data_IF_536289460844
#
_entry.id   IF_536289460844
#
_cell.length_a   1.000
_cell.length_b   1.000
_cell.length_c   1.000
_cell.angle_alpha   90.00
_cell.angle_beta   90.00
_cell.angle_gamma   90.00
#
_symmetry.space_group_name_H-M   'P 1'
#
loop_
_entity.id
_entity.type
_entity.pdbx_description
1 polymer ?
#
# COMPACT_ATOMS: atom_id res chain seq x y z
N UNK A 1 -3.63 14.81 -32.93
CA UNK A 1 -2.76 14.30 -33.46
C UNK A 1 -3.70 12.53 -32.57
N UNK A 2 -3.47 11.03 -32.69
CA UNK A 2 -4.33 9.94 -32.40
C UNK A 2 -3.50 9.33 -31.06
N UNK A 3 -3.97 9.32 -29.85
CA UNK A 3 -3.19 9.00 -29.08
C UNK A 3 -3.38 7.38 -28.93
N UNK A 4 -2.76 7.04 -27.70
CA UNK A 4 -3.11 5.26 -27.85
C UNK A 4 -4.05 5.31 -26.95
N UNK A 5 -4.61 4.75 -26.88
CA UNK A 5 -6.31 4.69 -26.23
C UNK A 5 -6.09 3.65 -24.75
N UNK A 6 -6.25 3.65 -23.56
CA UNK A 6 -6.03 2.98 -22.28
C UNK A 6 -6.92 1.33 -22.80
N UNK A 7 -7.65 1.35 -23.51
CA UNK A 7 -8.81 0.44 -24.19
C UNK A 7 -7.14 -0.73 -25.29
N UNK A 8 -6.70 -0.14 -25.46
CA UNK A 8 -5.51 -1.16 -26.30
C UNK A 8 -4.36 -1.60 -25.86
N UNK A 9 -4.18 -0.91 -24.28
CA UNK A 9 -2.84 -1.69 -24.01
C UNK A 9 -2.65 -2.57 -23.39
N UNK A 10 -3.81 -3.53 -23.19
CA UNK A 10 -3.76 -5.25 -22.95
C UNK A 10 -3.38 -5.83 -24.06
N UNK A 11 -3.83 -5.23 -25.28
CA UNK A 11 -3.57 -5.60 -26.57
C UNK A 11 -2.11 -5.51 -27.29
N UNK A 12 -1.48 -4.16 -26.79
CA UNK A 12 0.05 -4.11 -27.05
C UNK A 12 0.66 -4.81 -26.21
N UNK A 13 0.21 -4.86 -25.01
CA UNK A 13 1.29 -5.63 -24.09
C UNK A 13 1.28 -7.37 -24.68
N UNK A 14 0.06 -7.97 -24.65
CA UNK A 14 -0.01 -8.92 -24.99
C UNK A 14 0.82 -9.19 -26.22
N UNK A 15 0.72 -8.63 -27.40
CA UNK A 15 1.01 -8.29 -29.04
C UNK A 15 3.08 -8.73 -28.45
N UNK A 16 3.30 -7.70 -27.44
CA UNK A 16 4.74 -7.42 -27.29
C UNK A 16 5.64 -9.06 -26.26
N UNK A 17 4.86 -9.14 -25.72
CA UNK A 17 4.88 -10.50 -24.94
C UNK A 17 5.40 -11.80 -25.64
N UNK A 18 4.67 -12.07 -26.99
CA UNK A 18 4.72 -12.59 -28.02
C UNK A 18 5.62 -12.46 -29.24
N UNK A 19 6.34 -11.07 -28.80
CA UNK A 19 7.90 -11.13 -29.50
C UNK A 19 7.31 -10.07 -30.85
N UNK A 20 6.23 -9.21 -30.61
CA UNK A 20 5.70 -8.34 -31.75
C UNK A 20 6.77 -6.99 -32.13
N UNK A 21 7.22 -6.99 -31.27
CA UNK A 21 8.57 -5.85 -31.33
C UNK A 21 9.20 -6.02 -32.90
N UNK A 22 9.72 -7.30 -32.72
CA UNK A 22 10.95 -7.40 -33.82
C UNK A 22 9.98 -8.66 -35.25
N UNK A 23 9.66 -9.26 -34.92
CA UNK A 23 8.77 -10.34 -35.37
C UNK A 23 6.87 -9.91 -35.66
N UNK A 24 6.57 -10.38 -36.71
CA UNK A 24 5.56 -10.40 -37.35
C UNK A 24 4.71 -11.88 -36.44
N UNK A 25 3.55 -11.83 -34.94
CA UNK A 25 2.73 -12.48 -34.36
C UNK A 25 1.84 -13.06 -35.15
N UNK A 26 1.22 -14.05 -36.12
CA UNK A 26 -0.12 -14.53 -36.19
C UNK A 26 -0.69 -15.14 -35.16
N UNK A 27 -1.81 -14.23 -35.20
CA UNK A 27 -3.19 -14.59 -34.43
C UNK A 27 -4.22 -14.63 -35.10
N UNK A 28 -5.53 -14.96 -34.48
CA UNK A 28 -6.75 -14.76 -34.48
C UNK A 28 -7.02 -14.00 -33.87
N UNK A 29 -8.86 -13.18 -33.90
CA UNK A 29 -9.23 -12.18 -33.11
C UNK A 29 -10.01 -12.48 -32.31
N UNK A 30 -10.39 -13.76 -32.23
CA UNK A 30 -10.66 -15.43 -31.40
C UNK A 30 -10.01 -15.39 -30.32
N UNK A 31 -8.40 -15.82 -30.41
CA UNK A 31 -7.82 -16.29 -29.51
C UNK A 31 -7.33 -14.89 -28.84
N UNK A 32 -6.98 -13.88 -30.01
CA UNK A 32 -6.76 -12.51 -28.93
C UNK A 32 -7.70 -11.87 -27.62
N UNK A 33 -8.87 -11.79 -28.23
CA UNK A 33 -9.89 -11.66 -27.27
C UNK A 33 -9.79 -12.43 -26.02
N UNK A 34 -9.48 -13.46 -26.03
CA UNK A 34 -9.65 -14.44 -24.84
C UNK A 34 -8.49 -14.22 -23.72
N UNK A 35 -7.28 -13.73 -24.49
CA UNK A 35 -6.02 -13.91 -23.94
C UNK A 35 -5.79 -12.10 -23.45
N UNK A 36 -7.09 -11.23 -23.68
CA UNK A 36 -7.02 -10.55 -23.19
C UNK A 36 -8.25 -9.85 -22.38
N UNK A 37 -9.34 -10.63 -22.17
CA UNK A 37 -10.31 -10.84 -21.19
C UNK A 37 -11.29 -9.92 -22.20
N UNK A 38 -12.09 -9.69 -23.36
CA UNK A 38 -12.78 -9.22 -23.87
C UNK A 38 -12.94 -10.24 -25.35
N UNK A 39 -14.09 -9.58 -25.81
CA UNK A 39 -15.00 -10.51 -27.34
C UNK A 39 -13.69 -10.39 -28.02
N UNK A 40 -14.26 -11.42 -29.44
CA UNK A 40 -13.59 -11.51 -30.49
C UNK A 40 -13.69 -10.17 -31.14
N UNK A 41 -15.29 -9.52 -31.02
CA UNK A 41 -15.31 -7.89 -31.94
C UNK A 41 -14.51 -7.15 -31.07
N UNK A 42 -14.11 -6.88 -29.95
CA UNK A 42 -13.63 -5.89 -29.45
C UNK A 42 -11.98 -6.00 -29.76
N UNK A 43 -11.65 -7.08 -29.50
CA UNK A 43 -10.26 -7.76 -30.17
C UNK A 43 -9.87 -6.98 -31.71
N UNK A 44 -10.78 -7.70 -32.56
CA UNK A 44 -10.73 -7.28 -33.70
C UNK A 44 -10.82 -5.25 -33.96
N UNK A 45 -11.97 -4.59 -33.23
CA UNK A 45 -12.00 -3.19 -33.46
C UNK A 45 -10.41 -2.82 -32.95
N UNK A 46 -10.19 -3.36 -31.68
CA UNK A 46 -8.59 -2.83 -31.23
C UNK A 46 -7.85 -3.18 -32.10
N UNK A 47 -7.61 -4.06 -32.52
CA UNK A 47 -6.38 -4.38 -33.96
C UNK A 47 -6.76 -3.21 -35.11
N UNK A 48 -7.39 -2.95 -35.13
CA UNK A 48 -8.81 -2.01 -36.58
C UNK A 48 -7.43 -0.42 -36.23
N UNK A 49 -7.99 0.14 -35.00
CA UNK A 49 -8.05 0.98 -34.48
C UNK A 49 -6.21 1.11 -34.33
N UNK A 50 -5.68 0.64 -34.04
CA UNK A 50 -4.39 0.47 -33.77
C UNK A 50 -3.37 0.86 -34.87
N UNK A 51 -4.12 -0.04 -36.09
CA UNK A 51 -3.36 -0.18 -37.13
C UNK A 51 -3.31 1.34 -38.01
N UNK A 52 -4.63 2.18 -37.71
CA UNK A 52 -5.29 3.55 -38.14
C UNK A 52 -4.64 4.07 -37.96
N UNK A 53 -3.96 4.12 -36.44
CA UNK A 53 -3.32 5.15 -35.59
C UNK A 53 -1.57 4.43 -36.20
N UNK A 54 -1.59 3.85 -36.88
CA UNK A 54 0.67 3.74 -37.17
C UNK A 54 0.63 3.10 -35.73
N UNK A 55 0.05 2.66 -34.72
CA UNK A 55 0.84 1.40 -33.54
C UNK A 55 1.56 0.52 -33.64
N UNK A 56 0.50 -0.20 -34.96
CA UNK A 56 0.83 -1.93 -35.47
C UNK A 56 0.69 -1.66 -36.89
N UNK A 57 1.34 -2.68 -37.42
CA UNK A 57 0.87 -3.12 -39.03
C UNK A 57 0.81 -4.57 -38.62
N UNK A 58 -0.68 -4.58 -39.85
CA UNK A 58 -1.07 -5.79 -39.81
C UNK A 58 -0.99 -6.65 -41.76
N UNK A 59 -0.91 -7.92 -41.49
CA UNK A 59 -1.04 -8.59 -42.91
C UNK A 59 -2.36 -9.28 -42.84
N UNK A 60 -3.13 -9.75 -43.72
CA UNK A 60 -4.36 -10.46 -43.32
C UNK A 60 -3.96 -11.56 -44.56
N UNK A 61 -4.34 -12.91 -44.02
CA UNK A 61 -3.88 -14.18 -44.45
C UNK A 61 -5.15 -14.86 -44.30
N UNK A 62 -6.34 -14.89 -45.31
CA UNK A 62 -7.29 -15.55 -45.19
C UNK A 62 -8.13 -15.32 -43.28
N UNK A 63 -8.01 -16.32 -42.51
CA UNK A 63 -8.27 -15.96 -41.39
C UNK A 63 -7.81 -15.63 -40.16
N UNK A 64 -6.52 -15.50 -40.41
CA UNK A 64 -5.09 -15.28 -39.70
C UNK A 64 -4.73 -14.02 -39.70
N UNK A 65 -3.84 -13.38 -38.83
CA UNK A 65 -3.74 -12.08 -39.27
C UNK A 65 -1.98 -12.20 -38.18
N UNK A 66 -1.22 -11.52 -39.12
CA UNK A 66 -0.43 -11.53 -39.05
C UNK A 66 0.29 -9.83 -38.18
N UNK A 67 0.49 -9.91 -36.51
CA UNK A 67 0.98 -8.61 -36.09
C UNK A 67 1.82 -7.70 -36.13
N UNK A 68 2.76 -6.90 -36.31
CA UNK A 68 3.98 -6.22 -35.75
C UNK A 68 3.97 -5.39 -35.40
N UNK A 69 4.48 -4.49 -33.87
CA UNK A 69 4.38 -3.34 -33.19
C UNK A 69 5.07 -2.45 -34.07
N UNK A 70 4.64 -0.96 -34.66
CA UNK A 70 5.32 -0.21 -35.27
C UNK A 70 6.81 0.54 -34.03
N UNK A 71 7.37 1.17 -34.91
CA UNK A 71 8.69 2.11 -33.45
C UNK A 71 7.55 2.64 -32.72
N UNK A 72 6.53 3.34 -33.19
CA UNK A 72 5.64 4.17 -32.91
C UNK A 72 4.80 3.74 -31.46
N UNK A 73 4.53 2.50 -31.60
CA UNK A 73 3.97 1.98 -30.93
C UNK A 73 4.72 1.69 -29.85
N UNK A 74 5.71 1.13 -30.28
CA UNK A 74 6.81 0.52 -28.98
C UNK A 74 7.08 1.76 -28.19
N UNK A 75 7.29 2.97 -29.00
CA UNK A 75 7.21 4.13 -28.38
C UNK A 75 6.67 4.76 -27.15
N UNK A 76 5.42 4.58 -27.75
CA UNK A 76 4.04 4.81 -26.52
C UNK A 76 4.23 3.72 -25.36
N UNK A 77 4.49 2.85 -25.69
CA UNK A 77 4.60 2.05 -24.62
C UNK A 77 5.80 1.89 -23.77
N UNK A 78 7.15 2.29 -24.24
CA UNK A 78 8.04 2.69 -23.33
C UNK A 78 7.71 3.44 -22.19
N UNK A 79 7.06 4.64 -22.85
CA UNK A 79 7.12 6.29 -21.89
C UNK A 79 6.09 5.87 -21.33
N UNK A 80 4.35 4.74 -21.63
CA UNK A 80 4.21 4.66 -20.78
C UNK A 80 4.56 3.83 -18.97
N UNK A 81 5.53 2.85 -19.77
CA UNK A 81 5.93 2.17 -18.80
C UNK A 81 6.97 3.06 -18.24
N UNK A 82 7.58 3.65 -18.47
CA UNK A 82 8.76 4.65 -17.44
C UNK A 82 7.56 5.60 -16.34
N UNK A 83 6.45 6.39 -17.11
CA UNK A 83 5.36 7.01 -15.88
C UNK A 83 4.86 5.93 -15.32
N UNK A 84 4.65 4.66 -15.42
CA UNK A 84 4.06 4.05 -14.31
C UNK A 84 5.45 3.40 -13.28
N UNK A 85 6.57 3.00 -13.79
CA UNK A 85 7.78 3.05 -13.12
C UNK A 85 7.98 4.02 -12.12
N UNK A 86 7.74 5.42 -12.47
CA UNK A 86 8.56 6.14 -12.34
C UNK A 86 7.41 6.62 -10.65
N UNK A 87 5.68 6.41 -11.23
CA UNK A 87 5.05 6.81 -10.13
C UNK A 87 4.89 5.52 -8.96
N UNK A 88 5.35 4.20 -9.29
CA UNK A 88 5.60 3.29 -8.54
C UNK A 88 6.86 3.90 -7.99
N UNK A 89 7.95 4.05 -8.18
CA UNK A 89 9.23 4.50 -7.78
C UNK A 89 8.82 5.65 -6.27
N UNK A 90 8.12 6.02 -6.65
CA UNK A 90 7.80 7.80 -6.27
C UNK A 90 6.82 7.78 -5.26
N UNK A 91 6.17 6.55 -4.76
CA UNK A 91 4.54 6.15 -4.43
C UNK A 91 5.43 6.24 -2.70
N UNK A 92 4.51 7.20 -1.72
CA UNK A 92 5.12 7.48 -0.44
C UNK A 92 4.86 6.07 0.28
N UNK A 93 5.47 5.59 0.61
CA UNK A 93 5.04 3.96 1.59
C UNK A 93 5.42 4.53 3.04
N UNK A 94 4.53 5.48 3.00
CA UNK A 94 4.01 5.52 4.65
C UNK A 94 2.11 5.99 4.33
N UNK A 95 1.70 5.99 5.56
CA UNK A 95 0.14 6.87 5.66
C UNK A 95 0.65 7.95 6.96
N UNK A 96 -0.06 9.24 6.35
CA UNK A 96 0.07 10.10 7.52
C UNK A 96 -1.24 10.25 7.94
N UNK A 97 -1.34 10.42 9.61
CA UNK A 97 -2.82 11.29 9.73
C UNK A 97 -2.25 12.29 10.70
N UNK A 98 -3.23 13.05 11.07
CA UNK A 98 -2.99 14.04 12.43
C UNK A 98 -4.46 14.35 12.82
N UNK A 99 -3.54 14.41 14.08
CA UNK A 99 -4.67 14.38 15.48
C UNK A 99 -4.42 15.11 16.60
N UNK A 100 -5.18 15.17 18.06
CA UNK A 100 -5.23 15.82 18.63
C UNK A 100 -4.71 14.98 20.09
N UNK A 101 -3.86 15.36 20.65
CA UNK A 101 -3.16 14.75 21.80
C UNK A 101 -4.66 14.41 23.01
N UNK A 102 -4.90 13.30 23.78
CA UNK A 102 -5.57 13.23 24.99
C UNK A 102 -5.16 12.34 25.88
N UNK A 103 -5.66 12.36 27.35
CA UNK A 103 -5.26 11.06 28.09
C UNK A 103 -6.18 10.33 27.90
N UNK A 104 -5.69 9.06 28.43
CA UNK A 104 -6.43 8.10 28.75
C UNK A 104 -6.57 7.78 30.11
N UNK A 105 -7.39 6.52 30.00
CA UNK A 105 -7.74 6.17 31.40
C UNK A 105 -6.03 5.35 32.43
N UNK A 106 -4.63 5.98 31.83
CA UNK A 106 -3.65 5.42 31.99
C UNK A 106 -3.16 3.77 32.55
N UNK A 107 -4.07 3.14 31.88
CA UNK A 107 -3.69 1.39 31.84
C UNK A 107 -2.84 1.09 30.90
N UNK A 108 -2.57 1.95 29.94
CA UNK A 108 -1.79 1.94 28.95
C UNK A 108 -0.04 1.33 29.62
N UNK A 109 -0.17 2.02 30.98
CA UNK A 109 1.36 1.81 31.93
C UNK A 109 1.54 0.40 32.23
N UNK A 110 0.27 -0.04 32.62
CA UNK A 110 -0.03 -1.59 33.09
C UNK A 110 0.79 -2.36 32.46
N UNK A 111 -0.31 -2.25 30.88
CA UNK A 111 0.16 -3.08 29.60
C UNK A 111 1.79 -3.36 29.37
N UNK A 112 2.09 -1.96 29.37
CA UNK A 112 3.42 -1.87 28.70
C UNK A 112 4.58 -2.28 29.93
N UNK A 113 4.19 -2.56 30.95
CA UNK A 113 5.39 -2.91 31.89
C UNK A 113 5.18 -4.58 32.05
N UNK A 114 4.17 -5.34 31.17
CA UNK A 114 3.73 -6.79 31.83
C UNK A 114 4.88 -7.64 31.07
N UNK A 115 5.77 -8.57 31.90
CA UNK A 115 7.13 -9.55 31.35
C UNK A 115 6.95 -10.22 29.95
N UNK A 116 5.66 -10.06 30.24
CA UNK A 116 5.19 -11.04 28.50
C UNK A 116 5.18 -10.00 27.42
N UNK A 117 4.80 -8.96 26.99
CA UNK A 117 4.92 -7.90 26.41
C UNK A 117 6.84 -7.36 26.28
N UNK A 118 7.10 -6.94 27.18
CA UNK A 118 8.51 -6.47 27.38
C UNK A 118 9.56 -7.46 26.98
N UNK A 119 9.19 -8.83 26.85
CA UNK A 119 10.08 -9.66 26.40
C UNK A 119 9.99 -9.72 24.92
N UNK A 120 9.32 -9.59 24.49
CA UNK A 120 8.38 -9.77 22.81
C UNK A 120 9.19 -8.61 22.04
N UNK A 121 8.71 -7.18 23.05
CA UNK A 121 9.08 -5.97 22.38
C UNK A 121 10.73 -5.88 22.29
N UNK A 122 11.32 -6.12 23.12
CA UNK A 122 13.18 -6.31 23.10
C UNK A 122 13.32 -7.09 21.89
N UNK A 123 13.28 -8.33 21.78
CA UNK A 123 13.61 -9.30 20.54
C UNK A 123 12.96 -9.37 19.36
N UNK A 124 11.83 -8.09 19.02
CA UNK A 124 10.90 -8.14 17.58
C UNK A 124 11.01 -6.34 17.69
N UNK A 125 10.56 -5.59 18.07
CA UNK A 125 11.29 -4.39 17.71
C UNK A 125 12.35 -3.52 18.57
N UNK A 126 13.37 -4.29 19.32
CA UNK A 126 14.70 -3.98 19.80
C UNK A 126 14.51 -3.09 20.59
N UNK A 127 13.68 -2.66 21.42
CA UNK A 127 13.84 -1.89 22.76
C UNK A 127 12.63 -2.33 24.15
N UNK A 128 12.06 -1.93 25.02
CA UNK A 128 11.24 -2.26 25.79
C UNK A 128 10.60 -0.94 26.25
N UNK A 129 10.08 -0.71 25.59
CA UNK A 129 8.92 0.53 25.52
C UNK A 129 8.86 1.18 26.77
N UNK A 130 8.88 2.75 26.87
CA UNK A 130 8.63 3.64 28.30
C UNK A 130 7.22 2.70 28.94
N UNK A 131 6.73 2.41 30.21
CA UNK A 131 5.42 2.11 30.43
C UNK A 131 4.70 3.20 30.34
N UNK A 132 3.86 3.16 29.24
CA UNK A 132 2.48 4.37 28.93
C UNK A 132 2.68 4.40 27.02
N UNK A 133 1.38 4.47 26.97
CA UNK A 133 0.62 4.81 25.61
C UNK A 133 0.82 6.30 25.44
N UNK A 134 1.13 6.97 24.28
CA UNK A 134 0.68 8.15 23.93
C UNK A 134 -0.68 8.03 22.92
N UNK A 135 -1.48 8.80 23.30
CA UNK A 135 -3.01 8.89 22.32
C UNK A 135 -3.22 9.67 21.91
N UNK A 136 -3.52 9.68 20.91
CA UNK A 136 -3.97 10.67 19.63
C UNK A 136 -5.48 10.04 19.08
N UNK A 137 -6.14 11.34 19.26
CA UNK A 137 -7.69 11.49 18.81
C UNK A 137 -7.49 12.24 17.24
N UNK A 138 -7.74 11.06 16.58
CA UNK A 138 -8.09 11.45 14.87
C UNK A 138 -9.62 12.17 14.68
N UNK A 139 -9.03 13.44 14.48
CA UNK A 139 -10.13 14.30 14.60
C UNK A 139 -10.94 14.51 13.18
N UNK A 140 -10.13 13.79 12.12
CA UNK A 140 -10.97 13.66 10.50
C UNK A 140 -11.34 12.14 10.19
N UNK A 141 -12.69 12.09 9.27
CA UNK A 141 -13.06 10.89 9.34
C UNK A 141 -11.96 10.24 8.34
N UNK A 142 -11.17 10.84 6.97
CA UNK A 142 -10.27 10.74 6.90
C UNK A 142 -8.80 9.27 7.32
N UNK A 143 -8.88 9.85 8.31
CA UNK A 143 -7.84 9.46 8.98
C UNK A 143 -7.80 8.80 9.92
N UNK A 144 -9.38 7.95 10.57
CA UNK A 144 -10.15 7.25 10.83
C UNK A 144 -9.97 5.85 9.99
N UNK A 145 -10.90 6.17 8.85
CA UNK A 145 -10.48 5.13 7.07
C UNK A 145 -9.10 4.70 7.41
N UNK A 146 -8.42 5.51 7.16
CA UNK A 146 -7.02 5.20 6.67
C UNK A 146 -6.34 4.39 8.11
N UNK A 147 -6.78 4.27 9.27
CA UNK A 147 -6.04 3.43 10.36
C UNK A 147 -6.51 2.32 9.98
N UNK A 148 -8.17 2.12 9.59
CA UNK A 148 -8.19 0.72 9.50
C UNK A 148 -7.88 -0.55 8.21
N UNK A 149 -6.62 0.35 7.50
CA UNK A 149 -6.09 -0.48 6.77
C UNK A 149 -5.40 -1.73 7.51
N UNK A 150 -4.41 -0.71 8.70
CA UNK A 150 -3.34 -1.40 9.66
C UNK A 150 -3.87 -2.63 10.51
N UNK A 151 -5.42 -3.18 10.52
CA UNK A 151 -5.81 -4.40 10.93
C UNK A 151 -5.68 -5.27 10.03
N UNK A 152 -5.42 -5.30 8.98
CA UNK A 152 -5.27 -6.55 7.83
C UNK A 152 -3.43 -6.47 7.52
N UNK A 153 -2.96 -5.38 7.47
CA UNK A 153 -2.16 -5.29 7.15
C UNK A 153 -1.06 -5.89 8.08
N UNK A 154 0.11 -6.68 7.66
CA UNK A 154 0.95 -7.06 8.29
C UNK A 154 2.23 -6.17 9.19
N UNK A 155 1.91 -6.38 10.32
CA UNK A 155 2.96 -5.53 11.09
C UNK A 155 4.00 -6.55 12.05
N UNK A 156 4.78 -5.77 12.94
CA UNK A 156 5.48 -6.65 13.92
C UNK A 156 4.36 -7.43 15.10
N UNK A 157 4.16 -8.43 14.97
CA UNK A 157 3.31 -9.19 15.50
C UNK A 157 3.87 -10.18 17.03
N UNK A 158 3.42 -9.30 17.73
CA UNK A 158 3.13 -9.73 19.79
C UNK A 158 2.45 -10.53 20.04
N UNK A 159 2.85 -11.82 20.03
CA UNK A 159 1.91 -13.10 20.49
C UNK A 159 1.00 -12.44 22.07
N UNK A 160 -0.16 -13.26 21.74
CA UNK A 160 -1.17 -13.20 23.14
C UNK A 160 -0.05 -14.16 24.16
N UNK A 161 -0.45 -14.15 25.08
CA UNK A 161 0.13 -14.41 26.43
C UNK A 161 -1.00 -14.93 28.12
N UNK A 162 -0.69 -15.91 28.56
CA UNK A 162 -0.77 -16.12 29.78
C UNK A 162 0.17 -15.88 31.01
N UNK A 163 -0.58 -15.13 32.37
CA UNK A 163 0.00 -15.06 33.42
C UNK A 163 -0.74 -16.44 34.53
N UNK A 164 -1.65 -17.45 34.16
CA UNK A 164 -2.29 -18.51 34.97
C UNK A 164 -3.56 -17.59 35.41
N UNK A 165 -3.29 -16.28 35.93
CA UNK A 165 -4.67 -15.55 36.07
C UNK A 165 -5.23 -15.17 35.07
N UNK A 166 -4.62 -14.49 33.96
CA UNK A 166 -5.58 -13.61 32.87
C UNK A 166 -4.80 -14.20 31.35
N UNK A 167 -5.33 -13.80 30.49
CA UNK A 167 -4.88 -14.27 29.34
C UNK A 167 -5.11 -12.64 28.32
N UNK A 168 -3.44 -12.17 27.51
CA UNK A 168 -3.65 -10.68 27.51
C UNK A 168 -3.34 -10.80 25.99
N UNK A 169 -3.68 -9.99 24.98
CA UNK A 169 -3.94 -10.21 23.60
C UNK A 169 -2.68 -9.95 22.88
N UNK A 170 -2.83 -10.28 21.49
CA UNK A 170 -2.13 -10.03 20.71
C UNK A 170 -1.87 -8.25 20.68
N UNK A 171 -0.43 -7.98 20.48
CA UNK A 171 0.07 -6.31 19.89
C UNK A 171 0.25 -6.80 18.24
N UNK A 172 -0.06 -5.77 17.46
CA UNK A 172 0.57 -5.47 16.14
C UNK A 172 1.64 -4.18 16.11
N UNK A 173 3.03 -4.28 15.69
CA UNK A 173 3.55 -3.28 16.11
C UNK A 173 3.73 -2.00 14.39
N UNK A 174 3.63 -0.92 14.25
CA UNK A 174 3.93 -0.73 13.06
C UNK A 174 4.86 0.77 13.38
N UNK A 175 6.27 0.69 12.38
CA UNK A 175 6.80 1.41 12.85
C UNK A 175 6.24 2.78 12.72
N UNK A 176 6.71 4.05 13.28
CA UNK A 176 6.34 5.42 12.85
C UNK A 176 7.26 6.41 13.67
N UNK A 177 6.86 7.58 12.74
CA UNK A 177 7.06 8.66 13.14
C UNK A 177 6.76 10.19 13.86
N UNK A 178 6.53 10.47 15.12
CA UNK A 178 5.73 11.56 15.46
C UNK A 178 6.31 13.33 15.60
N UNK A 179 5.71 14.12 14.17
CA UNK A 179 6.06 15.14 14.04
C UNK A 179 7.49 15.28 13.25
N UNK A 180 7.58 13.86 12.11
CA UNK A 180 8.83 13.56 11.45
C UNK A 180 10.59 13.68 12.01
N UNK A 181 10.11 13.65 13.68
CA UNK A 181 11.39 13.82 14.48
C UNK A 181 11.37 12.57 14.92
N UNK A 182 10.27 12.27 16.05
CA UNK A 182 10.57 11.17 16.91
C UNK A 182 10.06 9.61 16.52
N UNK A 183 10.92 8.95 16.14
CA UNK A 183 10.81 6.98 16.06
C UNK A 183 10.02 6.59 17.19
N UNK A 184 8.86 6.23 17.05
CA UNK A 184 8.15 5.50 17.70
C UNK A 184 7.10 4.66 16.62
N UNK A 185 5.91 3.72 17.57
CA UNK A 185 5.33 2.65 16.53
C UNK A 185 3.83 2.76 17.24
N UNK A 186 2.94 2.65 16.03
CA UNK A 186 1.53 2.91 16.11
C UNK A 186 1.54 1.50 16.89
N UNK A 187 0.73 0.99 17.64
CA UNK A 187 0.50 0.11 18.05
C UNK A 187 -1.38 -0.24 17.79
N UNK A 188 -1.69 -1.24 17.31
CA UNK A 188 -2.86 -2.63 17.16
C UNK A 188 -3.58 -3.50 18.24
N UNK A 189 -4.24 -3.03 18.89
CA UNK A 189 -4.55 -4.17 19.95
C UNK A 189 -5.95 -4.99 19.79
N UNK A 190 -5.71 -6.71 20.18
CA UNK A 190 -6.57 -7.04 19.85
C UNK A 190 -7.97 -6.73 20.74
N UNK A 191 -7.50 -6.05 21.65
CA UNK A 191 -9.00 -5.60 22.66
C UNK A 191 -8.46 -3.95 22.75
N UNK A 192 -9.25 -3.16 22.51
CA UNK A 192 -9.37 -1.48 23.05
C UNK A 192 -10.38 -1.64 23.68
N UNK A 193 -10.82 -0.60 24.70
CA UNK A 193 -11.62 -0.16 25.10
C UNK A 193 -12.09 1.55 24.39
N UNK A 194 -11.03 1.90 23.08
CA UNK A 194 -11.00 3.27 22.76
C UNK A 194 -11.99 2.87 21.62
N UNK A 195 -12.93 3.73 20.85
CA UNK A 195 -13.46 3.61 19.33
C UNK A 195 -12.42 4.06 18.41
N UNK A 196 -12.36 3.59 17.05
CA UNK A 196 -11.50 3.98 15.75
C UNK A 196 -11.05 4.81 15.66
N UNK A 197 -11.61 6.43 16.63
CA UNK A 197 -11.06 7.71 16.80
C UNK A 197 -9.55 7.67 17.38
N UNK A 198 -9.34 6.87 18.04
CA UNK A 198 -7.97 6.86 18.98
C UNK A 198 -7.28 5.63 18.71
N UNK A 199 -5.82 6.45 18.68
CA UNK A 199 -4.90 5.30 18.37
C UNK A 199 -3.83 6.02 19.74
N UNK A 200 -3.08 4.19 19.42
CA UNK A 200 -2.09 4.43 20.79
C UNK A 200 -0.39 4.44 20.16
N UNK A 201 0.07 5.27 20.30
CA UNK A 201 1.95 5.09 19.92
C UNK A 201 2.25 4.21 21.14
N UNK A 202 3.43 3.84 20.90
CA UNK A 202 4.36 3.54 21.98
C UNK A 202 5.85 4.04 21.57
N UNK A 203 6.71 3.77 22.46
CA UNK A 203 8.16 4.48 22.06
C UNK A 203 9.37 4.18 23.21
N UNK A 204 10.67 4.03 23.27
CA UNK A 204 11.41 3.45 23.85
C UNK A 204 12.06 4.54 25.30
N UNK A 205 11.17 5.99 24.42
CA UNK A 205 10.93 7.18 26.50
C UNK A 205 10.06 7.35 26.16
N UNK A 206 9.61 8.07 27.45
CA UNK A 206 8.19 8.97 27.69
C UNK A 206 8.31 10.43 26.36
N UNK A 207 7.19 10.29 25.69
CA UNK A 207 7.37 10.77 24.32
C UNK A 207 6.45 12.18 24.89
N UNK A 208 5.77 12.74 26.13
CA UNK A 208 5.01 13.80 26.75
C UNK A 208 5.62 14.69 27.01
N UNK A 209 6.52 13.99 27.91
CA UNK A 209 8.28 14.23 28.39
C UNK A 209 9.07 15.21 27.65
N UNK A 210 9.28 14.37 26.64
CA UNK A 210 10.56 14.93 25.43
C UNK A 210 10.42 15.69 24.66
N UNK A 211 8.80 15.92 24.00
CA UNK A 211 8.35 17.04 22.98
C UNK A 211 7.91 18.00 23.85
N UNK A 212 7.67 17.85 25.49
CA UNK A 212 6.63 18.81 26.20
C UNK A 212 5.03 19.16 25.73
N UNK A 213 4.53 17.88 24.53
CA UNK A 213 3.41 18.28 23.99
C UNK A 213 2.22 18.00 25.47
N UNK A 214 0.84 18.76 25.45
CA UNK A 214 -0.13 18.46 26.11
C UNK A 214 -1.49 18.39 25.41
N UNK A 215 -2.05 17.47 26.50
CA UNK A 215 -3.35 17.56 25.78
C UNK A 215 -3.88 18.57 25.13
N UNK A 216 -4.59 18.72 23.86
CA UNK A 216 -4.96 19.40 22.96
C UNK A 216 -3.80 19.37 22.02
N UNK A 217 -2.62 19.19 22.10
CA UNK A 217 -1.91 19.44 21.29
C UNK A 217 -1.93 18.79 20.08
N UNK A 218 -2.07 19.71 18.65
CA UNK A 218 -2.01 18.92 17.47
C UNK A 218 0.03 18.10 16.87
N UNK A 219 -0.84 16.54 16.01
CA UNK A 219 0.37 15.68 16.05
C UNK A 219 0.45 15.54 14.80
N UNK A 220 1.28 15.35 13.91
CA UNK A 220 1.08 14.64 12.79
C UNK A 220 1.96 13.02 13.15
N UNK A 221 1.38 11.85 12.20
CA UNK A 221 2.07 10.52 12.48
C UNK A 221 2.19 9.99 11.08
N UNK A 222 3.68 9.60 10.75
CA UNK A 222 3.66 8.68 9.14
C UNK A 222 4.29 7.57 10.05
N UNK A 223 3.08 6.80 9.45
CA UNK A 223 3.32 5.08 10.13
C UNK A 223 3.56 4.65 8.59
N UNK A 224 5.25 4.36 8.50
CA UNK A 224 5.52 3.43 7.49
C UNK A 224 4.87 1.89 7.15
N UNK A 225 4.93 1.80 5.75
CA UNK A 225 4.43 0.75 5.03
C UNK A 225 5.72 0.41 4.58
N UNK A 226 6.07 -0.80 5.71
CA UNK A 226 7.15 -1.49 4.43
C UNK A 226 6.62 -2.43 3.55
N UNK A 227 6.31 -2.47 2.19
CA UNK A 227 6.51 -3.01 1.74
C UNK A 227 7.20 -4.88 1.11
#
# INVERSE_FOLDING_TARGET
>A
MTELKIQHLLTLSYLLSKGAKYNYVTITSSSLGKNIEKSQQAASKHLLELDQNKFITRIINGRNISVKITSKGFSEMVKLSSILQKSLDSSPSYVELKGTLVSGMGEGAYYMGLKGYTKQFKSKIGYIPFPGTLNVRLDQKIHQESIKQFETLDGIKIKSFSDGKRTYGWVKCFSAKLNNSINCELIMLERTHHDDSVIELISKTCLRKNTKLKDGSKVSIKILINS
#
